data_IF_645194968987
#
_entry.id   IF_645194968987
#
_cell.length_a   1.000
_cell.length_b   1.000
_cell.length_c   1.000
_cell.angle_alpha   90.00
_cell.angle_beta   90.00
_cell.angle_gamma   90.00
#
_symmetry.space_group_name_H-M   'P 1'
#
loop_
_entity.id
_entity.type
_entity.pdbx_description
1 polymer ?
#
# COMPACT_ATOMS: atom_id res chain seq x y z
N UNK A 1 -4.88 -4.26 -14.04
CA UNK A 1 -5.39 -5.29 -12.91
C UNK A 1 -5.94 -4.86 -11.95
N UNK A 2 -7.11 -5.60 -11.50
CA UNK A 2 -8.16 -5.37 -10.95
C UNK A 2 -7.72 -5.26 -9.73
N UNK A 3 -7.37 -6.26 -8.86
CA UNK A 3 -6.93 -6.51 -7.68
C UNK A 3 -6.17 -5.22 -7.26
N UNK A 4 -5.03 -4.95 -8.04
CA UNK A 4 -4.07 -4.11 -7.65
C UNK A 4 -4.78 -2.63 -7.59
N UNK A 5 -5.46 -2.15 -8.27
CA UNK A 5 -6.96 -1.29 -8.94
C UNK A 5 -7.67 -0.86 -7.45
N UNK A 6 -8.66 -1.91 -7.10
CA UNK A 6 -9.01 -1.93 -5.84
C UNK A 6 -8.13 -2.11 -4.23
N UNK A 7 -6.85 -2.31 -4.24
CA UNK A 7 -5.69 -2.39 -3.39
C UNK A 7 -5.90 -1.21 -2.92
N UNK A 8 -5.07 -0.15 -4.13
CA UNK A 8 -4.70 0.94 -4.01
C UNK A 8 -6.13 1.97 -3.44
N UNK A 9 -7.48 1.96 -4.22
CA UNK A 9 -8.81 2.13 -3.68
C UNK A 9 -8.56 1.78 -2.12
N UNK A 10 -8.38 0.78 -1.50
CA UNK A 10 -8.37 0.76 0.41
C UNK A 10 -7.51 1.65 0.73
N UNK A 11 -6.20 1.35 0.09
CA UNK A 11 -5.16 1.99 0.98
C UNK A 11 -5.37 3.43 1.22
N UNK A 12 -6.01 4.10 -0.10
CA UNK A 12 -6.25 5.47 -0.11
C UNK A 12 -6.95 6.13 0.79
N UNK A 13 -8.21 4.99 0.94
CA UNK A 13 -9.46 5.54 1.79
C UNK A 13 -8.70 5.08 3.55
N UNK A 14 -7.74 3.72 3.56
CA UNK A 14 -6.86 3.88 4.96
C UNK A 14 -6.07 4.68 5.24
N UNK A 15 -5.80 5.56 4.38
CA UNK A 15 -4.39 6.48 4.65
C UNK A 15 -5.46 7.64 5.11
N UNK A 16 -6.28 8.35 4.73
CA UNK A 16 -7.25 9.04 4.95
C UNK A 16 -7.99 8.86 6.10
N UNK A 17 -8.50 7.71 6.68
CA UNK A 17 -9.06 7.46 7.73
C UNK A 17 -7.76 7.48 9.08
N UNK A 18 -6.85 7.11 8.49
CA UNK A 18 -5.72 7.01 9.95
C UNK A 18 -5.22 8.44 10.12
N UNK A 19 -5.08 9.39 8.87
CA UNK A 19 -4.94 11.07 8.89
C UNK A 19 -5.76 11.37 9.62
N UNK A 20 -7.17 11.49 9.24
CA UNK A 20 -8.29 11.75 10.42
C UNK A 20 -8.37 11.77 11.75
N UNK A 21 -8.00 10.32 12.25
CA UNK A 21 -7.85 9.91 13.65
C UNK A 21 -6.58 10.21 14.14
N UNK A 22 -5.80 10.75 13.57
CA UNK A 22 -4.01 11.04 14.11
C UNK A 22 -4.26 12.47 14.64
N UNK A 23 -3.61 12.70 15.94
CA UNK A 23 -3.19 14.04 16.00
C UNK A 23 -2.47 14.49 15.56
N UNK A 24 -1.60 13.83 14.86
CA UNK A 24 -0.35 14.33 13.98
C UNK A 24 -0.85 14.32 11.75
N UNK A 25 -1.88 14.76 11.50
CA UNK A 25 -1.94 14.04 10.40
C UNK A 25 -0.70 14.40 9.50
N UNK A 26 0.36 15.23 10.16
CA UNK A 26 1.13 15.24 9.33
C UNK A 26 2.25 14.35 8.84
N UNK A 27 2.34 13.79 9.90
CA UNK A 27 3.27 12.19 10.33
C UNK A 27 2.09 11.30 9.67
N UNK A 28 1.71 10.76 9.22
CA UNK A 28 1.00 10.04 8.88
C UNK A 28 1.10 10.30 7.11
N UNK A 29 1.05 12.01 6.72
CA UNK A 29 1.63 11.79 5.21
C UNK A 29 2.56 11.39 5.49
N UNK A 30 3.87 11.66 5.95
CA UNK A 30 5.23 11.79 5.79
C UNK A 30 5.43 10.49 5.96
N UNK A 31 5.43 9.39 6.58
CA UNK A 31 5.06 7.99 7.03
C UNK A 31 4.70 7.37 5.60
N UNK A 32 3.69 7.85 5.11
CA UNK A 32 3.39 7.50 3.78
C UNK A 32 3.99 7.77 2.85
N UNK A 33 4.56 8.87 2.99
CA UNK A 33 5.42 9.23 1.91
C UNK A 33 6.85 8.10 1.44
N UNK A 34 7.41 7.99 3.10
CA UNK A 34 8.62 7.07 2.77
C UNK A 34 8.34 5.72 2.48
N UNK A 35 7.28 5.30 2.75
CA UNK A 35 6.75 4.09 1.89
C UNK A 35 6.68 3.70 0.61
N UNK A 36 5.97 5.08 0.35
CA UNK A 36 5.95 4.85 -1.04
C UNK A 36 7.63 5.50 -2.03
N UNK A 37 8.01 5.65 -1.50
CA UNK A 37 9.41 5.69 -1.58
C UNK A 37 10.31 3.98 -1.69
N UNK A 38 10.17 3.40 -0.90
CA UNK A 38 10.58 2.19 -0.19
C UNK A 38 10.14 1.26 -1.46
N UNK A 39 8.71 1.99 -1.18
CA UNK A 39 7.95 0.29 -2.58
C UNK A 39 8.69 1.06 -3.94
N UNK A 40 8.69 2.26 -4.06
CA UNK A 40 9.53 1.88 -5.56
C UNK A 40 10.85 1.40 -5.72
N UNK A 41 11.89 1.26 -4.74
CA UNK A 41 12.68 0.05 -4.59
C UNK A 41 12.55 -0.91 -4.98
N UNK A 42 11.27 -1.49 -4.18
CA UNK A 42 11.00 -3.07 -4.18
C UNK A 42 10.51 -3.44 -5.44
N UNK A 43 8.80 -2.65 -5.93
CA UNK A 43 8.37 -3.08 -6.79
C UNK A 43 8.18 -2.01 -7.65
N UNK A 44 8.70 -2.35 -9.04
CA UNK A 44 8.35 -1.26 -10.22
C UNK A 44 6.27 -0.95 -10.45
N UNK A 45 6.49 0.40 -10.88
CA UNK A 45 5.35 0.81 -11.46
C UNK A 45 4.81 0.50 -12.51
N UNK A 46 3.34 0.44 -12.77
CA UNK A 46 3.44 1.01 -14.57
C UNK A 46 3.36 2.36 -15.07
N UNK A 47 4.35 2.31 -15.91
CA UNK A 47 3.75 1.02 -17.36
C UNK A 47 5.07 0.35 -17.23
N UNK A 48 4.27 -1.18 -17.85
CA UNK A 48 5.47 -2.11 -17.76
C UNK A 48 5.89 -2.38 -19.37
N UNK A 49 7.01 -3.01 -19.39
CA UNK A 49 7.37 -3.11 -20.64
C UNK A 49 6.64 -4.63 -21.20
N UNK A 50 6.21 -5.72 -20.45
CA UNK A 50 6.06 -7.18 -21.27
C UNK A 50 4.87 -7.33 -20.03
N UNK A 51 3.91 -8.24 -20.35
CA UNK A 51 3.38 -8.82 -19.58
C UNK A 51 4.00 -9.70 -18.59
N UNK A 52 4.99 -10.29 -18.65
CA UNK A 52 5.68 -11.11 -17.73
C UNK A 52 6.03 -9.79 -16.93
N UNK A 53 6.70 -8.72 -17.07
CA UNK A 53 7.02 -8.00 -16.54
C UNK A 53 5.64 -7.80 -15.05
N UNK A 54 4.75 -7.06 -15.96
CA UNK A 54 3.32 -6.90 -15.61
C UNK A 54 3.08 -7.63 -14.35
N UNK A 55 2.98 -9.19 -14.80
CA UNK A 55 2.72 -9.84 -13.96
C UNK A 55 3.01 -10.25 -12.67
N UNK A 56 4.68 -9.90 -12.47
CA UNK A 56 5.84 -9.95 -11.36
C UNK A 56 5.20 -9.13 -10.46
N UNK A 57 5.15 -7.56 -10.91
CA UNK A 57 5.29 -6.40 -10.21
C UNK A 57 4.28 -5.72 -9.84
N UNK A 58 3.25 -6.45 -10.44
CA UNK A 58 1.47 -6.02 -9.68
C UNK A 58 1.13 -7.10 -8.30
N UNK A 59 1.81 -8.29 -8.73
CA UNK A 59 1.79 -9.34 -7.55
C UNK A 59 2.98 -8.79 -6.26
N UNK A 60 4.00 -8.34 -6.14
CA UNK A 60 4.77 -7.43 -5.57
C UNK A 60 3.76 -6.25 -4.80
N UNK A 61 3.30 -5.33 -6.32
CA UNK A 61 2.76 -4.27 -5.58
C UNK A 61 1.65 -4.51 -4.26
N UNK A 62 0.98 -5.69 -4.96
CA UNK A 62 -0.72 -6.05 -4.34
C UNK A 62 0.22 -6.87 -2.63
N UNK A 63 1.40 -7.04 -2.87
CA UNK A 63 1.78 -7.86 -1.85
C UNK A 63 2.28 -6.41 -0.32
N UNK A 64 2.66 -5.65 -0.75
CA UNK A 64 3.32 -4.52 0.15
C UNK A 64 2.18 -3.52 0.17
N UNK A 65 0.92 -3.44 -0.84
CA UNK A 65 0.16 -2.59 -0.51
C UNK A 65 -0.64 -3.21 0.45
N UNK A 66 -1.12 -4.58 0.58
CA UNK A 66 -2.04 -5.21 1.81
C UNK A 66 -1.40 -5.37 2.96
N UNK A 67 0.51 -5.66 3.16
CA UNK A 67 0.96 -5.54 4.51
C UNK A 67 0.90 -4.33 5.19
N UNK A 68 0.63 -2.66 4.18
CA UNK A 68 0.53 -1.41 4.44
C UNK A 68 -0.95 -0.86 4.82
N UNK A 69 -1.92 -1.92 4.13
CA UNK A 69 -3.35 -1.58 4.84
C UNK A 69 -3.22 -2.15 6.27
N UNK A 70 -2.82 -3.34 6.37
CA UNK A 70 -2.77 -4.19 7.86
C UNK A 70 -2.28 -3.44 8.75
N UNK A 71 -1.05 -2.50 8.62
CA UNK A 71 -0.13 -1.89 9.25
C UNK A 71 -0.92 -0.58 9.99
N UNK A 72 -1.66 0.28 9.01
CA UNK A 72 -2.19 1.28 8.68
C UNK A 72 -3.11 1.35 10.13
N UNK A 73 -4.47 -0.03 9.75
CA UNK A 73 -5.40 -0.68 10.35
C UNK A 73 -4.96 -1.11 11.69
N UNK A 74 -3.93 -1.73 11.76
CA UNK A 74 -3.68 -2.65 13.22
C UNK A 74 -3.65 -3.48 12.98
N UNK A 75 -4.85 -4.28 12.28
CA UNK A 75 -5.45 -5.45 12.16
C UNK A 75 -4.17 -6.41 11.64
N UNK A 76 -3.43 -7.00 12.11
CA UNK A 76 -2.16 -7.56 11.90
C UNK A 76 -2.67 -8.72 12.16
N UNK A 77 -2.57 -9.80 11.62
CA UNK A 77 -2.92 -10.71 11.66
C UNK A 77 -3.03 -11.22 12.84
N UNK A 78 -3.23 -10.66 13.70
CA UNK A 78 -3.77 -11.85 14.48
C UNK A 78 -4.21 -11.77 14.90
N UNK A 79 -4.41 -12.48 14.66
CA UNK A 79 -5.68 -12.72 14.85
C UNK A 79 -5.97 -13.21 16.24
N UNK A 80 -6.34 -13.02 16.23
CA UNK A 80 -6.05 -13.74 16.97
C UNK A 80 -6.25 -13.72 17.83
N UNK A 81 -6.43 -13.76 18.17
CA UNK A 81 -6.87 -14.34 18.94
C UNK A 81 -7.48 -13.88 18.78
#
# INVERSE_FOLDING_TARGET
QEEYQRLEQILFGTVQAAENSSPQPKAVLEDQLLWEKDLAKKCKRPPFASIEQAANNYQCLCNEIYKRIRSLTGTTERPVR
#
